data_IF_511119451820
#
_entry.id   IF_511119451820
#
_cell.length_a   1.000
_cell.length_b   1.000
_cell.length_c   1.000
_cell.angle_alpha   90.00
_cell.angle_beta   90.00
_cell.angle_gamma   90.00
#
_symmetry.space_group_name_H-M   'P 1'
#
loop_
_entity.id
_entity.type
_entity.pdbx_description
1 polymer ?
#
# COMPACT_ATOMS: atom_id res chain seq x y z
N UNK A 1 12.47 -9.10 -15.59
CA UNK A 1 11.01 -8.66 -15.32
C UNK A 1 10.49 -8.09 -14.22
N UNK A 2 10.90 -9.14 -12.68
CA UNK A 2 10.50 -8.66 -11.24
C UNK A 2 10.32 -7.21 -11.26
N UNK A 3 11.81 -7.09 -11.19
CA UNK A 3 12.39 -5.73 -10.58
C UNK A 3 11.43 -4.57 -10.97
N UNK A 4 11.37 -4.29 -12.52
CA UNK A 4 10.99 -3.54 -12.60
C UNK A 4 9.24 -2.75 -12.69
N UNK A 5 8.57 -4.04 -12.71
CA UNK A 5 7.13 -4.23 -11.67
C UNK A 5 7.14 -3.70 -10.64
N UNK A 6 8.13 -4.32 -9.59
CA UNK A 6 7.75 -3.93 -8.16
C UNK A 6 8.28 -2.62 -8.12
N UNK A 7 9.16 -2.18 -8.69
CA UNK A 7 9.52 -0.20 -8.94
C UNK A 7 8.16 0.41 -9.18
N UNK A 8 7.64 -0.23 -10.05
CA UNK A 8 6.49 0.84 -10.56
C UNK A 8 5.04 0.44 -9.59
N UNK A 9 4.93 -0.71 -8.81
CA UNK A 9 3.90 -0.47 -8.03
C UNK A 9 4.21 0.27 -6.70
N UNK A 10 5.26 0.43 -6.55
CA UNK A 10 6.20 1.35 -5.24
C UNK A 10 5.30 3.03 -5.29
N UNK A 11 5.95 2.92 -6.78
CA UNK A 11 5.60 4.29 -7.50
C UNK A 11 4.25 4.44 -7.73
N UNK A 12 3.76 3.86 -7.81
CA UNK A 12 1.95 3.70 -8.02
C UNK A 12 1.26 3.93 -6.83
N UNK A 13 1.87 3.29 -5.29
CA UNK A 13 1.05 3.54 -4.37
C UNK A 13 1.76 4.46 -3.85
N UNK A 14 2.98 5.85 -3.99
CA UNK A 14 3.33 6.82 -3.81
C UNK A 14 2.59 7.90 -4.27
N UNK A 15 2.36 7.73 -5.44
CA UNK A 15 1.30 8.73 -5.94
C UNK A 15 -0.08 8.97 -5.88
N UNK A 16 -0.74 7.75 -5.27
CA UNK A 16 -2.31 7.50 -5.15
C UNK A 16 -1.96 7.95 -3.54
N UNK A 17 -1.15 7.65 -2.71
CA UNK A 17 -1.00 7.91 -1.27
C UNK A 17 -0.49 9.58 -1.57
N UNK A 18 0.13 10.57 -1.89
CA UNK A 18 0.19 11.48 -2.17
C UNK A 18 -0.98 12.37 -2.93
N UNK A 19 -1.78 11.83 -3.92
CA UNK A 19 -2.35 12.16 -4.95
C UNK A 19 -2.03 12.84 -5.94
N UNK A 20 -0.36 12.53 -6.14
CA UNK A 20 -0.24 12.76 -7.21
C UNK A 20 -0.60 12.09 -9.04
N UNK A 21 -1.01 13.08 -9.95
CA UNK A 21 -1.89 12.84 -11.16
C UNK A 21 -0.74 13.62 -11.92
N UNK A 22 -0.67 13.28 -13.22
CA UNK A 22 -0.63 14.19 -14.46
C UNK A 22 -1.15 15.19 -14.68
N UNK A 23 -1.86 15.44 -13.76
CA UNK A 23 -2.78 17.01 -13.99
C UNK A 23 -2.77 17.90 -12.51
N UNK A 24 -1.66 17.37 -12.04
CA UNK A 24 -1.76 18.17 -10.28
C UNK A 24 -2.30 17.11 -9.40
N UNK A 25 -1.97 17.87 -8.55
CA UNK A 25 -2.78 17.15 -6.67
C UNK A 25 -3.50 16.94 -6.72
N UNK A 26 -4.62 15.69 -6.67
CA UNK A 26 -5.44 15.28 -6.15
C UNK A 26 -5.97 14.88 -4.82
N UNK A 27 -6.09 15.85 -3.35
CA UNK A 27 -6.12 15.56 -2.14
C UNK A 27 -7.47 14.64 -2.09
N UNK A 28 -8.59 14.56 -3.17
CA UNK A 28 -10.04 13.56 -2.58
C UNK A 28 -9.28 12.53 -2.96
N UNK A 29 -8.75 12.06 -3.75
CA UNK A 29 -8.64 11.18 -4.11
C UNK A 29 -7.53 10.21 -3.49
N UNK A 30 -6.66 10.86 -3.03
CA UNK A 30 -5.50 10.64 -2.32
C UNK A 30 -6.24 10.31 -0.72
N UNK A 31 -7.08 10.76 -0.01
CA UNK A 31 -7.99 10.89 1.17
C UNK A 31 -8.91 9.24 0.72
N UNK A 32 -9.29 9.31 -0.16
CA UNK A 32 -10.47 8.12 -0.12
C UNK A 32 -9.23 6.50 -0.43
N UNK A 33 -7.79 6.53 -0.84
CA UNK A 33 -7.32 5.79 -0.98
C UNK A 33 -6.33 5.44 0.15
N UNK A 34 -6.22 6.90 1.27
CA UNK A 34 -5.69 5.92 2.62
C UNK A 34 -6.90 5.58 3.39
N UNK A 35 -8.05 6.03 3.25
CA UNK A 35 -9.64 5.38 3.56
C UNK A 35 -9.20 3.75 3.61
N UNK A 36 -9.29 3.17 1.87
CA UNK A 36 -9.16 2.01 1.41
C UNK A 36 -8.14 1.11 2.41
N UNK A 37 -7.33 1.71 1.93
CA UNK A 37 -5.77 0.49 2.58
C UNK A 37 -5.99 0.58 3.79
N UNK A 38 -5.77 1.73 4.35
CA UNK A 38 -5.84 1.22 5.97
C UNK A 38 -7.35 0.71 6.34
N UNK A 39 -8.34 0.60 5.86
CA UNK A 39 -9.48 -0.37 6.01
C UNK A 39 -9.20 -1.59 5.86
N UNK A 40 -8.08 -2.25 4.99
CA UNK A 40 -7.89 -3.91 4.62
C UNK A 40 -6.69 -3.88 5.54
N UNK A 41 -5.78 -2.89 5.83
CA UNK A 41 -4.74 -3.13 6.84
C UNK A 41 -5.50 -3.46 8.42
N UNK A 42 -6.47 -2.32 8.72
CA UNK A 42 -7.16 -3.13 9.73
C UNK A 42 -7.76 -4.15 10.34
N UNK A 43 -8.07 -4.65 8.62
CA UNK A 43 -8.34 -6.21 9.00
C UNK A 43 -7.66 -7.30 9.12
N UNK A 44 -6.02 -6.53 8.66
CA UNK A 44 -5.29 -7.67 8.53
C UNK A 44 -4.37 -7.55 10.71
N UNK A 45 -5.67 -6.49 11.09
CA UNK A 45 -4.70 -7.02 12.70
C UNK A 45 -3.58 -6.92 12.85
N UNK A 46 -2.80 -5.82 12.23
CA UNK A 46 -1.13 -5.34 12.49
C UNK A 46 -1.01 -3.71 12.34
N UNK A 47 -0.81 -2.97 12.88
CA UNK A 47 -0.32 -1.66 12.80
C UNK A 47 -0.53 -0.67 11.77
N UNK A 48 -1.56 0.46 11.76
CA UNK A 48 -1.68 1.26 10.84
C UNK A 48 -0.43 2.08 10.41
N UNK A 49 0.04 1.68 10.09
CA UNK A 49 1.58 2.55 9.56
C UNK A 49 1.56 2.61 8.30
N UNK A 50 1.98 3.59 7.42
CA UNK A 50 2.29 3.88 6.20
C UNK A 50 3.05 2.82 5.53
N UNK A 51 4.07 2.32 6.17
CA UNK A 51 4.35 0.81 5.95
C UNK A 51 4.50 -0.46 5.51
N UNK A 52 3.11 -0.79 6.60
CA UNK A 52 2.05 -1.78 6.28
C UNK A 52 1.10 -1.38 5.53
N UNK A 53 0.78 -0.04 5.03
CA UNK A 53 0.21 -0.07 4.08
C UNK A 53 0.34 -0.36 2.86
N UNK A 54 1.77 0.07 2.74
CA UNK A 54 2.65 -0.30 1.18
C UNK A 54 2.58 -1.82 1.39
N UNK A 55 3.51 -2.46 2.17
CA UNK A 55 3.37 -3.85 2.24
C UNK A 55 2.26 -4.59 1.78
N UNK A 56 1.39 -3.76 2.28
CA UNK A 56 -0.06 -4.65 1.74
C UNK A 56 -0.16 -4.61 0.33
N UNK A 57 0.01 -3.20 0.17
CA UNK A 57 -0.37 -3.03 -1.55
C UNK A 57 0.58 -3.93 -2.41
N UNK A 58 1.96 -4.03 -1.86
CA UNK A 58 2.76 -4.76 -2.32
C UNK A 58 2.54 -6.86 -2.33
N UNK A 59 1.77 -6.76 -1.89
CA UNK A 59 1.80 -8.04 -1.12
C UNK A 59 2.32 -9.09 -0.39
N UNK A 60 3.43 -8.09 0.27
CA UNK A 60 4.77 -8.58 1.17
C UNK A 60 3.89 -9.09 2.59
N UNK A 61 3.11 -8.01 3.20
CA UNK A 61 2.25 -8.14 4.10
C UNK A 61 1.87 -9.41 4.42
N UNK A 62 0.87 -10.01 3.50
CA UNK A 62 0.41 -11.46 3.62
C UNK A 62 1.23 -12.77 3.52
N UNK A 63 2.71 -12.41 3.01
CA UNK A 63 3.80 -13.15 2.89
C UNK A 63 4.37 -13.51 4.41
N UNK A 64 4.94 -12.50 4.60
CA UNK A 64 5.17 -12.21 6.31
C UNK A 64 4.09 -12.96 7.07
N UNK A 65 2.65 -12.67 7.44
CA UNK A 65 1.59 -13.35 8.40
C UNK A 65 1.90 -14.90 7.86
N UNK A 66 2.08 -15.37 6.79
CA UNK A 66 1.77 -16.53 6.60
C UNK A 66 3.05 -17.36 7.31
N UNK A 67 4.19 -16.41 6.93
CA UNK A 67 5.25 -17.09 7.84
C UNK A 67 5.37 -17.30 9.05
N UNK A 68 4.95 -15.82 9.46
CA UNK A 68 4.79 -15.80 10.99
C UNK A 68 4.16 -16.88 11.99
N UNK A 69 2.71 -17.36 10.84
CA UNK A 69 2.01 -18.24 11.40
C UNK A 69 2.79 -19.79 11.10
N UNK A 70 3.64 -19.98 10.30
CA UNK A 70 4.60 -21.25 10.09
C UNK A 70 5.31 -21.72 11.13
N UNK A 71 5.80 -20.67 12.16
CA UNK A 71 6.78 -20.99 13.18
C UNK A 71 6.19 -21.02 14.66
#
# INVERSE_FOLDING_TARGET
MSDEEFDTKREQFSNLWDGITPKGVNRTKALKFRQYIREHVRQKRVPLTRENCEKYWMGELQKELHEAETF
#
